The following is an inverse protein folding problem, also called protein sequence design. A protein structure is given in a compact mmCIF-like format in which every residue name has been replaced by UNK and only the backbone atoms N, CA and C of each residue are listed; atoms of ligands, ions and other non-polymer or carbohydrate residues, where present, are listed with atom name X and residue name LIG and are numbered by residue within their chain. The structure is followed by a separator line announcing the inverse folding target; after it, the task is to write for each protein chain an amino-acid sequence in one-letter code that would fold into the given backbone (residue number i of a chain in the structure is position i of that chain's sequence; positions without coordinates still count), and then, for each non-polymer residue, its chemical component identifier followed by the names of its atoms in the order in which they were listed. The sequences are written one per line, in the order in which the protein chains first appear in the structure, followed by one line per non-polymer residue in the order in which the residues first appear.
data_IF_595433488422
#
_entry.id   IF_595433488422
#
_cell.length_a   1.000
_cell.length_b   1.000
_cell.length_c   1.000
_cell.angle_alpha   90.00
_cell.angle_beta   90.00
_cell.angle_gamma   90.00
#
_symmetry.space_group_name_H-M   'P 1'
#
loop_
_entity.id
_entity.type
_entity.pdbx_description
1 polymer ?
#
# COMPACT_ATOMS: atom_id res chain seq x y z
N UNK A 1 -16.43 24.94 14.54
CA UNK A 1 -15.38 25.85 14.03
C UNK A 1 -14.10 25.94 13.56
N UNK A 2 -13.25 25.60 14.73
CA UNK A 2 -11.92 25.45 14.70
C UNK A 2 -11.25 25.09 13.58
N UNK A 3 -12.28 23.30 13.06
CA UNK A 3 -11.27 22.53 12.22
C UNK A 3 -10.90 23.05 10.71
N UNK A 4 -11.92 23.81 10.02
CA UNK A 4 -11.46 24.37 8.71
C UNK A 4 -10.12 25.00 9.03
N UNK A 5 -10.26 26.08 10.18
CA UNK A 5 -9.00 26.78 9.91
C UNK A 5 -7.43 25.99 10.20
N UNK A 6 -7.69 24.68 10.75
CA UNK A 6 -6.66 24.04 11.36
C UNK A 6 -6.03 23.25 10.18
N UNK A 7 -7.11 22.83 9.35
CA UNK A 7 -6.95 22.05 7.90
C UNK A 7 -6.37 22.90 7.44
N UNK A 8 -6.50 24.20 7.05
CA UNK A 8 -6.26 24.91 5.97
C UNK A 8 -4.42 25.46 6.67
N UNK A 9 -4.04 25.59 7.48
CA UNK A 9 -2.61 26.07 8.38
C UNK A 9 -2.28 24.82 8.02
N UNK A 10 -2.44 23.21 7.51
CA UNK A 10 -1.59 22.18 7.55
C UNK A 10 -1.81 21.91 5.86
N UNK A 11 -2.42 22.33 5.05
CA UNK A 11 -2.71 22.24 3.36
C UNK A 11 -1.38 21.78 2.64
N UNK A 12 -1.23 20.81 2.60
CA UNK A 12 0.26 20.23 1.99
C UNK A 12 0.75 21.20 0.60
N UNK A 13 -0.73 21.81 0.26
CA UNK A 13 -0.44 22.20 -1.20
C UNK A 13 0.21 23.73 -1.35
N UNK A 14 -0.15 24.19 0.18
CA UNK A 14 -0.23 25.47 0.58
C UNK A 14 1.41 25.52 0.72
N UNK A 15 1.77 24.39 2.17
CA UNK A 15 3.03 24.09 2.65
C UNK A 15 4.20 24.02 1.64
N UNK A 16 3.77 23.32 0.63
CA UNK A 16 4.48 22.93 -1.02
C UNK A 16 5.41 23.61 -1.44
N UNK A 17 4.23 24.90 -1.28
CA UNK A 17 4.70 26.47 -2.42
C UNK A 17 5.52 27.35 -1.22
N UNK A 18 4.89 27.75 -0.34
CA UNK A 18 5.35 28.35 0.44
C UNK A 18 7.10 27.72 0.92
N UNK A 19 7.75 26.54 1.21
CA UNK A 19 8.46 26.29 1.60
C UNK A 19 9.35 25.54 0.31
N UNK A 20 8.96 25.92 -0.90
CA UNK A 20 9.08 24.94 -2.13
C UNK A 20 9.88 23.71 -1.79
N UNK A 21 8.77 23.03 -1.51
CA UNK A 21 8.90 21.50 -1.43
C UNK A 21 9.03 20.38 -2.53
N UNK A 22 8.19 21.16 -3.42
CA UNK A 22 7.39 20.32 -5.02
C UNK A 22 6.14 21.30 -5.60
N UNK A 23 6.44 20.82 -6.82
CA UNK A 23 5.21 21.05 -7.35
C UNK A 23 4.99 20.05 -8.60
N UNK A 24 3.81 20.62 -9.22
CA UNK A 24 2.91 19.78 -10.29
C UNK A 24 2.90 20.25 -11.45
N UNK A 25 2.89 19.58 -12.49
CA UNK A 25 2.72 20.78 -14.23
C UNK A 25 1.85 19.72 -15.31
N UNK A 26 1.91 20.54 -15.94
CA UNK A 26 0.85 19.23 -16.83
C UNK A 26 2.04 18.37 -17.71
N UNK A 27 3.12 18.69 -17.85
CA UNK A 27 3.77 17.78 -18.59
C UNK A 27 4.05 16.40 -17.64
N UNK A 28 3.69 16.52 -16.51
CA UNK A 28 4.03 15.23 -15.20
C UNK A 28 2.47 15.44 -14.78
N UNK A 29 0.66 15.53 -15.51
CA UNK A 29 -0.23 14.89 -14.83
C UNK A 29 -0.07 14.26 -13.79
N UNK A 30 -0.41 14.40 -12.33
CA UNK A 30 -0.35 14.05 -11.45
C UNK A 30 0.85 13.38 -11.24
N UNK A 31 1.55 13.65 -11.06
CA UNK A 31 3.56 13.10 -11.07
C UNK A 31 3.92 14.55 -10.09
N UNK A 32 5.04 14.35 -9.35
CA UNK A 32 4.95 15.32 -8.32
C UNK A 32 6.70 15.53 -8.67
N UNK A 33 7.13 16.83 -8.97
CA UNK A 33 8.44 17.21 -8.96
C UNK A 33 9.00 17.85 -7.82
N UNK A 34 9.91 16.76 -7.03
CA UNK A 34 10.97 17.20 -5.72
C UNK A 34 11.58 18.18 -5.70
N UNK A 35 11.41 19.10 -5.16
CA UNK A 35 12.46 20.05 -4.51
C UNK A 35 13.68 19.37 -4.14
N UNK A 36 14.98 20.25 -3.50
CA UNK A 36 15.70 20.05 -2.48
C UNK A 36 15.29 19.37 -0.99
N UNK A 37 14.59 20.67 -0.66
CA UNK A 37 13.84 20.25 0.64
C UNK A 37 13.06 19.30 1.05
N UNK A 38 11.93 19.20 -0.21
CA UNK A 38 10.81 18.66 -0.38
C UNK A 38 11.62 16.89 -0.68
N UNK A 39 12.50 16.35 -1.22
CA UNK A 39 13.29 15.44 -1.59
C UNK A 39 14.17 15.25 -0.09
N UNK A 40 14.64 16.05 0.59
CA UNK A 40 15.38 15.77 1.77
C UNK A 40 14.01 15.26 2.67
N UNK A 41 13.21 15.66 3.17
CA UNK A 41 12.10 15.39 4.10
C UNK A 41 11.52 13.95 3.47
N UNK A 42 11.14 13.52 2.36
CA UNK A 42 10.64 12.34 1.61
C UNK A 42 11.37 11.00 1.98
N UNK A 43 13.15 11.35 1.84
CA UNK A 43 14.59 11.07 2.20
C UNK A 43 14.27 10.55 3.72
N UNK A 44 14.19 11.63 4.78
CA UNK A 44 13.96 11.24 5.99
C UNK A 44 13.02 10.58 6.18
N UNK A 45 11.48 10.81 5.92
CA UNK A 45 10.66 9.68 6.34
C UNK A 45 10.64 8.64 5.77
N UNK A 46 11.28 8.19 4.66
CA UNK A 46 11.56 6.83 4.03
C UNK A 46 12.31 6.13 4.72
N UNK A 47 14.02 6.56 5.46
CA UNK A 47 14.89 5.97 5.90
C UNK A 47 13.85 5.63 7.57
N UNK A 48 13.24 6.93 7.99
CA UNK A 48 12.80 6.22 9.53
C UNK A 48 11.69 4.90 9.01
N UNK A 49 10.93 4.90 8.73
CA UNK A 49 9.91 3.67 8.03
C UNK A 49 10.72 2.65 7.42
N UNK A 50 11.98 2.97 7.06
CA UNK A 50 13.18 1.71 6.75
C UNK A 50 13.35 0.98 7.74
N UNK A 51 13.77 1.81 8.68
CA UNK A 51 14.79 1.59 10.39
C UNK A 51 13.08 0.71 11.22
N UNK A 52 11.96 1.64 11.18
CA UNK A 52 10.95 0.83 11.65
C UNK A 52 10.64 -0.85 11.40
N UNK A 53 10.98 -0.57 10.23
CA UNK A 53 10.41 -2.32 9.42
C UNK A 53 11.22 -3.41 9.71
N UNK A 54 12.53 -2.50 9.44
CA UNK A 54 13.69 -3.93 9.77
C UNK A 54 13.97 -3.93 11.39
N UNK A 55 13.58 -3.13 12.32
CA UNK A 55 13.49 -3.85 14.18
C UNK A 55 12.10 -4.66 14.08
N UNK A 56 11.25 -4.93 13.09
CA UNK A 56 10.15 -5.41 12.84
C UNK A 56 10.70 -6.91 12.15
N UNK A 57 12.31 -7.03 11.72
CA UNK A 57 12.10 -8.30 10.68
C UNK A 57 11.82 -8.15 9.56
N UNK A 58 11.14 -6.98 8.78
CA UNK A 58 10.47 -6.93 7.35
C UNK A 58 12.02 -6.84 6.88
N UNK A 59 12.01 -8.03 5.56
CA UNK A 59 13.03 -7.78 4.11
C UNK A 59 12.79 -6.99 3.14
N UNK A 60 13.81 -5.56 3.44
CA UNK A 60 13.19 -4.67 1.76
C UNK A 60 13.93 -5.52 0.62
N UNK A 61 12.73 -5.84 -0.23
CA UNK A 61 12.63 -6.17 -1.25
C UNK A 61 12.62 -4.85 -2.67
N UNK A 62 12.73 -4.91 -4.20
CA UNK A 62 12.56 -3.96 -4.97
C UNK A 62 12.67 -4.71 -6.24
N UNK A 63 10.70 -4.29 -6.87
CA UNK A 63 10.47 -5.09 -7.77
C UNK A 63 10.64 -4.00 -8.88
N UNK A 64 10.42 -4.42 -10.46
CA UNK A 64 10.41 -3.98 -11.15
C UNK A 64 9.42 -2.92 -11.61
N UNK A 65 9.22 -2.36 -11.85
CA UNK A 65 8.06 -0.85 -11.93
C UNK A 65 7.40 -1.55 -13.33
N UNK A 66 7.74 -1.38 -14.51
CA UNK A 66 7.26 -2.31 -16.23
C UNK A 66 7.24 -3.65 -16.18
N UNK A 67 6.11 -4.08 -15.67
CA UNK A 67 5.81 -5.39 -16.49
C UNK A 67 5.34 -6.32 -17.38
N UNK A 68 5.21 -7.56 -17.84
CA UNK A 68 4.39 -7.99 -18.62
C UNK A 68 2.57 -8.28 -18.18
N UNK A 69 2.12 -7.90 -19.09
CA UNK A 69 0.72 -7.96 -19.12
C UNK A 69 0.17 -9.76 -18.59
N UNK A 70 0.81 -10.48 -18.59
CA UNK A 70 0.53 -12.12 -18.31
C UNK A 70 0.97 -12.01 -16.86
N UNK A 71 1.24 -11.35 -16.14
CA UNK A 71 1.35 -11.39 -14.18
C UNK A 71 -0.11 -10.64 -14.16
N UNK A 72 -0.82 -9.49 -14.79
CA UNK A 72 -1.13 -9.42 -14.41
C UNK A 72 -2.85 -10.09 -14.82
N UNK A 73 -2.87 -10.61 -16.00
CA UNK A 73 -3.70 -11.37 -16.16
C UNK A 73 -3.76 -13.00 -14.93
N UNK A 74 -2.38 -13.54 -14.75
CA UNK A 74 -2.56 -14.49 -13.97
C UNK A 74 -2.90 -14.35 -12.72
N UNK A 75 -2.75 -13.04 -12.21
CA UNK A 75 -3.23 -12.74 -10.67
C UNK A 75 -4.52 -12.19 -10.45
N UNK A 76 -5.45 -12.15 -11.48
CA UNK A 76 -6.44 -11.88 -12.14
C UNK A 76 -6.51 -9.77 -11.76
N UNK A 77 -5.43 -8.90 -11.74
CA UNK A 77 -5.47 -7.55 -11.99
C UNK A 77 -6.01 -7.14 -13.32
N UNK A 78 -5.83 -7.88 -14.49
CA UNK A 78 -5.89 -7.20 -15.43
C UNK A 78 -7.46 -6.85 -15.87
N UNK A 79 -8.16 -7.94 -15.62
CA UNK A 79 -9.67 -7.41 -15.49
C UNK A 79 -10.42 -7.16 -14.51
N UNK A 80 -9.73 -6.37 -13.75
CA UNK A 80 -10.55 -5.84 -12.47
C UNK A 80 -9.94 -3.82 -12.37
N UNK A 81 -8.33 -4.12 -12.99
CA UNK A 81 -7.78 -2.59 -13.22
C UNK A 81 -7.29 -2.09 -14.10
N UNK A 82 -7.70 -2.99 -15.66
CA UNK A 82 -7.01 -2.18 -16.79
C UNK A 82 -7.13 -1.34 -16.84
N UNK A 83 -8.35 -0.31 -16.90
CA UNK A 83 -8.45 1.14 -17.29
C UNK A 83 -7.73 1.87 -16.39
N UNK A 84 -7.29 1.42 -15.63
CA UNK A 84 -6.52 2.15 -14.21
C UNK A 84 -5.16 1.78 -14.38
N UNK A 85 -4.76 1.01 -15.55
CA UNK A 85 -3.23 0.35 -15.87
C UNK A 85 -2.71 1.66 -16.88
N UNK A 86 -1.22 1.85 -16.96
CA UNK A 86 -0.74 2.83 -17.44
C UNK A 86 -0.09 1.62 -18.84
N UNK A 87 -0.28 1.25 -20.00
CA UNK A 87 0.50 0.26 -20.59
C UNK A 87 1.45 0.58 -21.75
N UNK A 88 2.13 0.26 -21.86
CA UNK A 88 3.14 0.14 -23.24
C UNK A 88 3.48 -1.10 -24.37
N UNK A 89 3.46 -0.77 -25.44
CA UNK A 89 3.43 -2.16 -26.45
C UNK A 89 5.24 -1.89 -27.09
N UNK A 90 5.68 -3.19 -27.11
CA UNK A 90 7.56 -3.17 -27.01
C UNK A 90 7.51 -4.44 -27.73
N UNK A 91 7.61 -4.72 -28.71
CA UNK A 91 8.33 -6.20 -29.56
C UNK A 91 7.35 -7.24 -29.13
N UNK A 92 6.15 -6.41 -29.83
CA UNK A 92 4.66 -7.22 -29.81
C UNK A 92 4.40 -8.12 -28.38
N UNK A 93 4.57 -7.72 -27.25
CA UNK A 93 4.35 -7.49 -26.05
C UNK A 93 3.85 -6.36 -25.63
N UNK A 94 2.92 -6.55 -24.77
CA UNK A 94 1.93 -5.50 -23.56
C UNK A 94 2.58 -5.82 -22.16
N UNK A 95 3.55 -4.07 -21.88
CA UNK A 95 3.88 -3.99 -20.81
C UNK A 95 2.64 -2.84 -19.67
N UNK A 96 2.68 -3.08 -18.76
CA UNK A 96 2.22 -2.32 -17.48
C UNK A 96 3.16 -1.58 -16.79
N UNK A 97 2.74 -0.31 -16.63
CA UNK A 97 3.33 0.06 -15.38
C UNK A 97 2.79 -0.60 -13.78
N UNK A 98 3.17 -1.25 -12.93
CA UNK A 98 2.77 -1.88 -11.86
C UNK A 98 1.75 -0.85 -10.88
N UNK A 99 0.45 -0.79 -10.71
CA UNK A 99 -0.22 -0.21 -10.10
C UNK A 99 -0.48 -0.60 -8.42
N UNK A 100 0.23 -2.06 -8.33
CA UNK A 100 0.74 -2.22 -7.18
C UNK A 100 1.74 -3.38 -6.89
N UNK A 101 2.28 -3.93 -5.91
CA UNK A 101 3.46 -4.57 -5.73
C UNK A 101 3.54 -6.15 -5.66
N UNK A 102 1.79 -6.29 -4.65
CA UNK A 102 1.52 -7.71 -4.31
C UNK A 102 1.88 -8.83 -5.44
N UNK A 103 1.36 -9.13 -6.85
CA UNK A 103 1.80 -9.91 -7.66
C UNK A 103 3.10 -10.49 -7.96
N UNK A 104 3.95 -8.86 -7.49
CA UNK A 104 5.93 -9.25 -7.86
C UNK A 104 6.44 -9.56 -6.68
N UNK A 105 5.98 -9.03 -5.34
CA UNK A 105 6.70 -10.00 -4.18
C UNK A 105 6.15 -11.74 -4.18
N UNK A 106 4.91 -12.03 -5.08
CA UNK A 106 4.69 -13.38 -4.70
C UNK A 106 5.83 -13.78 -6.12
N UNK A 107 5.90 -13.39 -6.86
CA UNK A 107 7.25 -13.71 -7.75
C UNK A 107 8.52 -14.07 -7.32
N UNK A 108 8.78 -12.82 -6.12
CA UNK A 108 10.23 -12.96 -5.20
C UNK A 108 9.88 -14.53 -4.43
N UNK A 109 8.70 -14.97 -3.64
CA UNK A 109 7.94 -16.07 -3.25
C UNK A 109 8.31 -16.84 -3.81
N UNK A 110 8.22 -17.44 -5.30
CA UNK A 110 7.83 -18.39 -5.85
C UNK A 110 9.34 -19.04 -5.93
N UNK A 111 10.52 -18.25 -6.55
CA UNK A 111 11.62 -18.08 -7.09
C UNK A 111 12.48 -18.73 -5.61
N UNK A 112 11.87 -18.62 -3.91
CA UNK A 112 12.86 -19.39 -3.34
C UNK A 112 12.23 -20.71 -2.87
N UNK A 113 13.06 -22.07 -2.63
CA UNK A 113 12.37 -23.26 -1.69
C UNK A 113 12.18 -22.67 -0.43
N UNK A 114 11.01 -22.53 -0.04
CA UNK A 114 10.27 -22.07 1.25
C UNK A 114 9.59 -23.18 1.71
N UNK A 115 10.25 -23.27 3.30
CA UNK A 115 9.68 -24.30 4.22
C UNK A 115 8.52 -24.01 5.35
N UNK A 116 7.17 -24.47 5.54
CA UNK A 116 6.87 -24.13 6.60
C UNK A 116 7.29 -23.31 7.71
N UNK A 117 8.50 -24.02 7.74
CA UNK A 117 9.56 -23.50 9.29
C UNK A 117 9.99 -22.17 8.88
N UNK A 118 10.42 -21.72 7.67
CA UNK A 118 10.90 -20.47 7.32
C UNK A 118 9.73 -19.25 7.56
N UNK A 119 8.48 -19.93 7.71
CA UNK A 119 7.42 -18.72 8.13
C UNK A 119 7.34 -18.49 9.38
N UNK A 120 6.55 -17.34 9.51
CA UNK A 120 6.41 -16.36 8.91
C UNK A 120 7.72 -15.51 8.06
N UNK A 121 7.25 -15.13 6.76
CA UNK A 121 8.44 -14.05 5.69
C UNK A 121 7.69 -12.96 5.40
N UNK A 122 8.17 -11.82 6.00
CA UNK A 122 7.88 -9.98 5.94
C UNK A 122 8.68 -9.46 4.98
N UNK A 123 7.98 -9.39 3.33
CA UNK A 123 8.84 -8.31 3.04
C UNK A 123 8.17 -7.17 2.98
N UNK A 124 9.31 -5.78 2.59
CA UNK A 124 7.97 -4.84 2.36
C UNK A 124 9.14 -4.19 1.14
N UNK A 125 9.09 -3.15 0.27
CA UNK A 125 9.04 -2.40 -0.29
C UNK A 125 8.65 -0.96 -0.27
N UNK A 126 9.72 -0.03 -0.55
CA UNK A 126 9.17 1.37 -0.89
C UNK A 126 8.96 1.09 -2.95
N UNK A 127 7.61 0.68 -3.11
CA UNK A 127 6.99 0.34 -4.12
C UNK A 127 6.73 1.75 -5.25
N UNK A 128 7.30 2.33 -6.31
CA UNK A 128 6.67 3.08 -7.13
C UNK A 128 5.83 2.56 -8.09
N UNK A 129 4.47 2.89 -7.95
CA UNK A 129 3.63 2.43 -8.50
C UNK A 129 2.98 3.27 -9.54
N UNK A 130 1.79 3.07 -10.30
CA UNK A 130 1.01 3.97 -10.93
C UNK A 130 -0.19 3.68 -11.43
N UNK A 131 -0.96 5.13 -11.59
CA UNK A 131 -2.46 4.27 -11.51
C UNK A 131 -2.90 5.43 -12.33
N UNK A 132 -4.01 5.07 -13.93
CA UNK A 132 -3.85 5.93 -15.06
C UNK A 132 -5.60 6.70 -14.05
N UNK A 133 -5.25 7.59 -13.25
CA UNK A 133 -6.23 8.06 -12.42
C UNK A 133 -7.12 9.54 -13.37
N UNK A 134 -8.00 9.68 -13.43
CA UNK A 134 -9.08 10.63 -13.90
C UNK A 134 -8.41 12.20 -14.08
N UNK A 135 -8.25 13.06 -14.63
CA UNK A 135 -7.45 14.32 -14.40
C UNK A 135 -8.54 15.05 -13.03
N UNK A 136 -9.64 14.44 -13.28
CA UNK A 136 -10.45 15.64 -12.42
C UNK A 136 -10.60 14.86 -11.02
N UNK A 137 -9.74 13.55 -10.48
CA UNK A 137 -10.20 13.19 -9.41
C UNK A 137 -8.60 13.59 -8.83
N UNK A 138 -7.88 14.44 -9.05
CA UNK A 138 -6.20 14.43 -9.17
C UNK A 138 -6.59 15.88 -8.17
N UNK A 139 -5.33 15.24 -6.66
CA UNK A 139 -5.66 16.15 -5.65
C UNK A 139 -4.36 16.47 -4.94
N UNK A 140 -3.60 17.45 -5.42
CA UNK A 140 -2.40 17.72 -4.48
C UNK A 140 -1.83 16.48 -4.83
N UNK A 141 -1.01 15.79 -3.20
CA UNK A 141 -0.65 14.64 -3.08
C UNK A 141 -1.43 13.82 -2.50
N UNK A 142 -2.35 13.95 -2.24
CA UNK A 142 -3.71 13.16 -1.86
C UNK A 142 -4.13 11.68 -2.77
N UNK A 143 -4.17 12.38 -3.97
CA UNK A 143 -4.50 11.46 -5.14
C UNK A 143 -3.66 11.79 -6.19
N UNK A 144 -2.92 11.38 -6.75
CA UNK A 144 -1.51 11.08 -7.77
C UNK A 144 -1.69 9.64 -9.15
N UNK A 145 -0.91 10.18 -9.85
CA UNK A 145 -0.89 8.98 -10.45
C UNK A 145 -0.16 8.36 -10.54
N UNK A 146 1.11 8.65 -10.28
CA UNK A 146 2.49 8.17 -9.92
C UNK A 146 2.63 8.23 -8.62
N UNK A 147 3.38 7.48 -7.64
CA UNK A 147 3.25 7.25 -6.14
C UNK A 147 4.12 6.12 -5.73
N UNK A 148 4.62 6.34 -4.18
CA UNK A 148 5.86 5.35 -3.70
C UNK A 148 4.66 4.86 -2.63
N UNK A 149 4.54 3.70 -2.68
CA UNK A 149 3.95 2.51 -1.30
C UNK A 149 5.22 2.34 -0.08
N UNK A 150 4.80 2.55 1.03
CA UNK A 150 5.69 1.55 1.86
C UNK A 150 4.73 0.26 2.30
N UNK A 151 4.84 -0.32 1.41
CA UNK A 151 4.01 -1.82 0.92
C UNK A 151 5.07 -3.28 1.64
N UNK A 152 3.77 -3.57 2.11
CA UNK A 152 4.30 -5.29 2.61
C UNK A 152 3.52 -6.26 2.92
N UNK A 153 3.92 -7.54 2.20
CA UNK A 153 3.34 -8.47 1.92
C UNK A 153 3.99 -9.86 3.06
N UNK A 154 3.15 -10.35 3.83
CA UNK A 154 3.43 -11.29 5.15
C UNK A 154 2.82 -12.93 4.72
N UNK A 155 3.85 -13.43 4.20
CA UNK A 155 3.75 -14.83 3.71
C UNK A 155 3.73 -15.55 5.17
N UNK A 156 2.63 -16.21 5.72
CA UNK A 156 2.43 -17.23 6.57
C UNK A 156 1.52 -18.28 6.68
N UNK A 157 1.58 -18.99 7.68
CA UNK A 157 0.76 -20.50 7.88
C UNK A 157 -0.60 -19.48 8.36
N UNK A 158 -1.96 -20.42 8.10
CA UNK A 158 -2.78 -19.98 9.06
C UNK A 158 -3.37 -19.38 10.38
N UNK A 159 -2.48 -20.56 11.10
CA UNK A 159 -2.42 -20.58 12.30
C UNK A 159 -1.68 -19.14 12.83
N UNK A 160 -0.90 -18.62 12.10
CA UNK A 160 0.45 -17.55 11.83
C UNK A 160 -0.53 -15.91 12.13
N UNK A 161 -1.78 -16.18 11.38
CA UNK A 161 -3.05 -14.98 10.59
C UNK A 161 -2.81 -14.22 11.70
N UNK A 162 -3.51 -14.42 12.87
CA UNK A 162 -3.66 -13.79 14.32
C UNK A 162 -2.27 -13.04 14.91
N UNK A 163 -1.44 -13.64 14.97
CA UNK A 163 -0.39 -13.41 16.07
C UNK A 163 0.38 -12.01 14.57
N UNK A 164 0.42 -12.28 13.73
CA UNK A 164 1.28 -11.58 12.31
C UNK A 164 0.23 -9.83 12.07
N UNK A 165 -0.78 -9.82 12.30
CA UNK A 165 -2.19 -9.41 12.48
C UNK A 165 -1.92 -8.44 13.77
N UNK A 166 -1.63 -8.87 14.75
CA UNK A 166 -1.61 -7.98 16.22
C UNK A 166 -0.24 -7.26 15.84
N UNK A 167 0.98 -8.26 15.30
CA UNK A 167 2.24 -7.28 15.49
C UNK A 167 2.19 -5.91 14.78
N UNK A 168 1.60 -6.64 13.03
CA UNK A 168 0.84 -5.58 12.38
C UNK A 168 0.34 -4.22 12.88
N UNK A 169 -1.06 -4.38 13.72
CA UNK A 169 -1.52 -3.32 14.30
C UNK A 169 -0.68 -2.41 15.65
N UNK A 170 0.14 -3.25 16.05
CA UNK A 170 1.21 -2.67 16.96
C UNK A 170 2.07 -1.73 16.39
N UNK A 171 3.05 -1.98 15.53
CA UNK A 171 3.43 -1.36 14.39
C UNK A 171 3.06 -0.13 14.25
N UNK A 172 1.77 0.01 13.63
CA UNK A 172 1.32 0.67 12.91
C UNK A 172 0.80 1.62 13.90
N UNK A 173 0.03 1.23 14.82
CA UNK A 173 -0.40 2.42 15.62
C UNK A 173 0.77 3.23 16.61
N UNK A 174 2.27 2.41 16.59
CA UNK A 174 3.26 3.07 17.14
C UNK A 174 3.35 4.32 16.37
N UNK A 175 3.61 3.88 15.07
CA UNK A 175 4.14 4.82 14.14
C UNK A 175 3.33 6.06 14.47
N UNK A 176 1.61 6.01 13.50
CA UNK A 176 1.04 7.02 13.94
C UNK A 176 1.19 7.67 15.18
N UNK A 177 1.12 7.11 16.54
CA UNK A 177 1.28 8.29 17.92
C UNK A 177 2.72 8.97 17.65
N UNK A 178 4.09 8.03 17.24
CA UNK A 178 5.31 8.73 16.93
C UNK A 178 5.10 10.42 15.84
N UNK A 179 4.37 9.82 14.84
CA UNK A 179 4.09 11.33 14.26
C UNK A 179 3.01 12.18 13.99
N UNK A 180 2.58 12.15 14.98
CA UNK A 180 1.60 12.56 15.97
C UNK A 180 -0.32 12.79 15.78
N UNK A 181 -0.48 11.62 15.13
CA UNK A 181 -2.02 11.45 15.10
C UNK A 181 -2.14 10.26 16.43
N UNK A 182 -3.39 10.78 17.11
CA UNK A 182 -4.21 10.64 17.96
C UNK A 182 -5.15 9.70 17.58
N UNK A 183 -6.04 10.36 16.72
CA UNK A 183 -7.40 9.84 16.34
C UNK A 183 -6.96 9.28 14.87
N UNK A 184 -7.18 7.61 15.11
CA UNK A 184 -7.48 6.75 14.06
C UNK A 184 -8.55 5.53 14.20
N UNK A 185 -8.99 5.70 13.33
CA UNK A 185 -10.01 5.09 13.04
C UNK A 185 -9.66 3.89 12.06
N UNK A 186 -10.19 2.26 12.60
CA UNK A 186 -9.56 1.27 12.46
C UNK A 186 -10.93 1.06 11.45
N UNK A 187 -10.85 0.12 10.12
CA UNK A 187 -12.15 -0.11 9.59
C UNK A 187 -11.77 -2.06 9.67
N UNK A 188 -12.44 -2.78 9.74
CA UNK A 188 -12.72 -4.03 8.87
C UNK A 188 -13.28 -3.97 7.60
N UNK A 189 -12.58 -4.47 6.83
CA UNK A 189 -13.22 -4.90 5.23
C UNK A 189 -13.59 -6.18 4.90
N UNK A 190 -14.69 -6.40 5.01
CA UNK A 190 -14.86 -8.02 4.26
C UNK A 190 -15.52 -8.40 3.25
N UNK A 191 -15.18 -9.30 2.71
CA UNK A 191 -14.81 -9.87 1.12
C UNK A 191 -15.52 -9.23 0.22
N UNK A 192 -15.27 -8.87 -0.85
CA UNK A 192 -16.38 -8.09 -1.41
C UNK A 192 -17.38 -9.43 -2.27
N UNK A 193 -18.26 -9.27 -2.93
CA UNK A 193 -19.25 -9.83 -4.05
C UNK A 193 -18.52 -11.20 -5.06
N UNK A 194 -17.66 -10.20 -5.84
CA UNK A 194 -16.97 -10.85 -6.88
C UNK A 194 -15.16 -10.61 -6.17
N UNK A 195 -14.98 -11.72 -6.09
CA UNK A 195 -13.72 -12.33 -5.24
C UNK A 195 -12.72 -13.23 -5.84
N UNK A 196 -11.59 -13.93 -5.76
CA UNK A 196 -10.68 -14.74 -5.72
C UNK A 196 -10.99 -15.81 -4.55
N UNK A 197 -10.67 -17.22 -4.81
CA UNK A 197 -10.79 -18.33 -3.33
C UNK A 197 -12.11 -18.54 -3.41
N UNK A 198 -12.08 -19.48 -2.34
CA UNK A 198 -13.00 -20.64 -2.15
C UNK A 198 -13.71 -20.02 -0.56
N UNK A 199 -14.99 -19.93 -0.20
CA UNK A 199 -15.73 -19.30 1.15
C UNK A 199 -14.95 -19.57 2.32
N UNK A 200 -14.68 -20.96 2.61
CA UNK A 200 -14.13 -21.33 3.61
C UNK A 200 -12.77 -20.79 4.04
N UNK A 201 -11.75 -20.55 2.78
CA UNK A 201 -10.73 -19.56 3.07
C UNK A 201 -10.98 -18.28 3.45
N UNK A 202 -11.78 -17.42 3.14
CA UNK A 202 -12.26 -15.88 3.23
C UNK A 202 -12.99 -16.28 5.07
N UNK A 203 -13.92 -17.12 5.04
CA UNK A 203 -14.00 -17.50 6.32
C UNK A 203 -12.77 -17.55 7.56
N UNK A 204 -12.68 -18.24 7.21
CA UNK A 204 -10.99 -18.77 8.40
C UNK A 204 -10.64 -17.22 8.73
N UNK A 205 -10.01 -16.53 7.45
CA UNK A 205 -9.12 -15.51 7.14
C UNK A 205 -9.70 -14.32 7.73
N UNK A 206 -10.76 -14.21 7.30
CA UNK A 206 -11.70 -13.17 8.28
C UNK A 206 -11.82 -13.12 9.96
N UNK A 207 -12.18 -14.52 9.93
CA UNK A 207 -12.26 -14.42 11.68
C UNK A 207 -11.15 -14.27 12.41
N UNK A 208 -9.84 -14.97 11.54
CA UNK A 208 -8.66 -14.55 12.56
C UNK A 208 -8.15 -12.91 12.30
N UNK A 209 -8.76 -12.47 11.63
CA UNK A 209 -8.85 -10.55 11.58
C UNK A 209 -9.52 -10.07 12.53
N UNK A 210 -10.86 -10.86 12.85
CA UNK A 210 -11.78 -10.09 13.98
C UNK A 210 -11.66 -10.53 15.64
N UNK A 211 -10.32 -11.69 15.76
CA UNK A 211 -9.89 -12.08 16.74
C UNK A 211 -8.75 -11.46 17.10
N UNK A 212 -7.58 -10.81 16.16
CA UNK A 212 -6.70 -10.19 16.24
C UNK A 212 -7.50 -8.91 16.42
N UNK A 213 -8.23 -8.15 16.16
CA UNK A 213 -8.72 -6.88 16.26
C UNK A 213 -9.40 -6.86 17.51
N UNK A 214 -9.87 -7.71 17.77
CA UNK A 214 -10.81 -7.83 19.37
C UNK A 214 -9.53 -8.08 20.39
N UNK A 215 -7.89 -8.68 19.89
CA UNK A 215 -6.90 -8.87 21.35
C UNK A 215 -6.22 -7.74 21.07
N UNK A 216 -6.21 -6.72 19.93
CA UNK A 216 -5.65 -5.76 20.12
C UNK A 216 -6.13 -4.25 20.73
N UNK A 217 -7.34 -4.16 21.05
CA UNK A 217 -8.24 -4.14 22.24
C UNK A 217 -8.53 -2.44 21.13
N UNK A 218 -8.61 -2.43 19.41
CA UNK A 218 -8.92 -0.93 18.76
C UNK A 218 -10.46 -1.39 18.76
N UNK A 219 -10.78 -0.43 18.76
CA UNK A 219 -12.36 0.01 18.03
C UNK A 219 -12.63 0.16 16.66
N UNK A 220 -13.24 -0.88 16.46
CA UNK A 220 -13.12 -0.98 14.80
C UNK A 220 -14.70 -1.30 14.18
N UNK A 221 -14.79 -0.32 13.01
CA UNK A 221 -16.02 -0.34 12.36
C UNK A 221 -15.74 -1.20 11.04
N UNK A 222 -17.39 -1.85 10.65
CA UNK A 222 -17.17 -2.49 9.72
C UNK A 222 -17.45 -1.56 8.20
N UNK A 223 -16.94 -2.38 7.47
CA UNK A 223 -16.78 -2.00 6.06
C UNK A 223 -17.23 -2.51 5.08
N UNK A 224 -18.41 -3.06 5.02
CA UNK A 224 -18.30 -4.16 4.17
C UNK A 224 -18.28 -4.46 2.81
N UNK A 225 -17.37 -5.36 2.29
CA UNK A 225 -17.58 -5.45 0.60
C UNK A 225 -16.61 -4.68 0.31
N UNK A 226 -15.70 -4.09 1.39
CA UNK A 226 -14.84 -3.01 0.83
C UNK A 226 -13.04 -3.96 0.50
N UNK A 227 -12.88 -4.96 1.02
CA UNK A 227 -11.91 -6.21 0.94
C UNK A 227 -11.11 -6.10 -0.55
N UNK A 228 -10.26 -6.56 -0.04
CA UNK A 228 -9.62 -7.02 -1.29
C UNK A 228 -9.96 -8.28 -2.35
N UNK A 229 -9.75 -8.51 -3.13
CA UNK A 229 -10.71 -9.22 -3.95
C UNK A 229 -9.74 -10.75 -4.19
N UNK A 230 -8.33 -10.57 -3.82
CA UNK A 230 -7.76 -12.20 -3.67
C UNK A 230 -7.09 -12.02 -2.06
#
# INVERSE_FOLDING_TARGET
LHMPEEAEKRDHRRLGREMSLFHIQEVATGSVFWHPKGWMLYQVLQNYMRGRLEAENYVEVNTPQLVDRVLWEDSGHWEKFREHMFTAESEDRILALKPMNCPCHVQIYKQATVSYRDLPIRMAEFGSCHRNEPSGALHGLMRVRAFTQDDAHIFCTEDQITSETIAFCDLLMSIYKELGFEDVLVKFSDRPEVRAGEDDVWDKAEQALLDATKATGLETELNPGEGAFY
#
